data_IF_960733884324
#
_entry.id   IF_960733884324
#
_cell.length_a   1.000
_cell.length_b   1.000
_cell.length_c   1.000
_cell.angle_alpha   90.00
_cell.angle_beta   90.00
_cell.angle_gamma   90.00
#
_symmetry.space_group_name_H-M   'P 1'
#
loop_
_entity.id
_entity.type
_entity.pdbx_description
1 polymer ?
#
# COMPACT_ATOMS: atom_id res chain seq x y z
N UNK A 1 3.09 14.46 -11.98
CA UNK A 1 2.74 13.19 -10.89
C UNK A 1 4.39 13.04 -10.19
N UNK A 2 4.59 12.21 -10.41
CA UNK A 2 6.24 11.42 -9.95
C UNK A 2 6.77 12.36 -9.82
N UNK A 3 7.34 13.70 -10.26
CA UNK A 3 8.63 14.54 -10.07
C UNK A 3 8.20 15.45 -8.53
N UNK A 4 7.15 15.38 -7.80
CA UNK A 4 7.10 16.35 -6.88
C UNK A 4 8.32 15.64 -5.73
N UNK A 5 8.89 16.38 -4.93
CA UNK A 5 10.24 15.99 -4.45
C UNK A 5 9.53 15.55 -2.78
N UNK A 6 7.62 15.53 -2.24
CA UNK A 6 7.41 13.98 -1.94
C UNK A 6 6.71 13.64 -2.47
N UNK A 7 5.66 12.37 -2.41
CA UNK A 7 4.83 11.86 -3.06
C UNK A 7 3.94 11.36 -2.10
N UNK A 8 2.52 11.23 -1.70
CA UNK A 8 1.73 11.61 -0.82
C UNK A 8 0.75 10.10 -1.47
N UNK A 9 0.20 8.86 -1.37
CA UNK A 9 -0.52 7.91 -1.99
C UNK A 9 -1.52 7.86 -0.65
N UNK A 10 -2.56 8.84 -0.90
CA UNK A 10 -3.32 8.10 0.06
C UNK A 10 -4.69 6.47 -0.18
N UNK A 11 -5.08 5.82 0.53
CA UNK A 11 -6.37 4.62 0.36
C UNK A 11 -5.77 4.26 -0.98
N UNK A 12 -4.62 3.55 -0.91
CA UNK A 12 -4.22 2.77 -2.36
C UNK A 12 -4.76 1.33 -2.30
N UNK A 13 -5.33 0.94 -3.25
CA UNK A 13 -6.33 -0.31 -4.14
C UNK A 13 -7.99 -0.26 -2.88
N UNK A 14 -7.94 0.72 -2.61
CA UNK A 14 -9.26 0.95 -1.59
C UNK A 14 -10.61 0.36 -2.06
N UNK A 15 -11.21 -0.12 -3.65
CA UNK A 15 -11.52 -0.67 -4.40
C UNK A 15 -11.23 -2.16 -4.50
N UNK A 16 -10.21 -2.63 -4.44
CA UNK A 16 -10.23 -3.98 -4.52
C UNK A 16 -10.44 -5.27 -3.42
N UNK A 17 -10.82 -4.39 -2.27
CA UNK A 17 -11.63 -5.49 -1.16
C UNK A 17 -12.77 -4.96 -1.41
N UNK A 18 -13.63 -5.59 -2.25
CA UNK A 18 -14.96 -6.08 -2.24
C UNK A 18 -15.98 -7.21 -1.43
N UNK A 19 -16.13 -6.36 -0.55
CA UNK A 19 -16.54 -7.67 0.75
C UNK A 19 -15.67 -7.91 1.44
N UNK A 20 -16.00 -7.67 3.14
CA UNK A 20 -15.17 -8.41 3.86
C UNK A 20 -14.44 -9.34 4.31
N UNK A 21 -15.53 -10.73 3.13
CA UNK A 21 -15.38 -12.06 3.32
C UNK A 21 -15.54 -12.01 1.90
N UNK A 22 -14.90 -12.15 0.75
CA UNK A 22 -14.51 -13.13 -0.34
C UNK A 22 -13.07 -12.94 -1.24
N UNK A 23 -13.56 -11.72 -2.16
CA UNK A 23 -12.98 -11.51 -3.28
C UNK A 23 -12.15 -10.26 -3.31
N UNK A 24 -10.89 -9.82 -2.79
CA UNK A 24 -9.89 -9.10 -3.56
C UNK A 24 -9.84 -9.13 -5.24
N UNK A 25 -10.55 -8.10 -5.72
CA UNK A 25 -10.35 -8.21 -7.31
C UNK A 25 -9.24 -6.81 -7.74
N UNK A 26 -8.16 -7.12 -7.31
CA UNK A 26 -7.27 -6.22 -8.13
C UNK A 26 -6.92 -6.09 -9.60
N UNK A 27 -7.20 -4.65 -10.04
CA UNK A 27 -7.34 -4.56 -11.27
C UNK A 27 -5.74 -4.49 -11.86
N UNK A 28 -5.48 -5.33 -12.24
CA UNK A 28 -3.90 -5.45 -13.08
C UNK A 28 -3.14 -4.24 -13.99
N UNK A 29 -4.11 -3.07 -14.31
CA UNK A 29 -3.97 -1.90 -15.30
C UNK A 29 -3.58 -1.26 -14.16
N UNK A 30 -4.54 -0.96 -12.91
CA UNK A 30 -4.15 -0.01 -11.77
C UNK A 30 -2.72 -0.25 -11.14
N UNK A 31 -2.59 -1.61 -10.93
CA UNK A 31 -1.17 -2.03 -10.00
C UNK A 31 -0.04 -2.20 -11.32
N UNK A 32 -0.15 -1.94 -12.51
CA UNK A 32 0.97 -1.44 -13.42
C UNK A 32 1.25 0.35 -13.29
N UNK A 33 0.07 0.44 -13.58
CA UNK A 33 0.29 2.22 -13.19
C UNK A 33 0.89 2.70 -12.26
N UNK A 34 0.52 2.45 -11.09
CA UNK A 34 1.00 2.21 -9.93
C UNK A 34 2.70 2.16 -9.79
N UNK A 35 2.61 0.98 -10.27
CA UNK A 35 4.32 0.64 -10.24
C UNK A 35 5.22 1.29 -11.05
N UNK A 36 4.89 2.05 -12.01
CA UNK A 36 5.73 2.85 -13.06
C UNK A 36 6.33 4.03 -12.30
N UNK A 37 5.18 4.15 -10.95
CA UNK A 37 5.18 5.40 -10.32
C UNK A 37 6.04 5.24 -9.06
N UNK A 38 6.21 4.11 -8.67
CA UNK A 38 7.40 3.55 -7.44
C UNK A 38 8.48 3.39 -8.27
N UNK A 39 8.48 2.69 -9.14
CA UNK A 39 9.59 2.42 -10.26
C UNK A 39 10.60 3.94 -10.50
N UNK A 40 9.60 4.89 -11.41
CA UNK A 40 10.36 6.12 -11.62
C UNK A 40 11.05 6.84 -10.29
N UNK A 41 10.17 6.45 -8.94
CA UNK A 41 10.68 7.63 -7.75
C UNK A 41 11.77 6.45 -7.31
N UNK A 42 11.73 5.07 -7.64
CA UNK A 42 12.68 4.18 -6.40
C UNK A 42 14.12 4.72 -7.51
N UNK A 43 14.27 4.42 -8.66
CA UNK A 43 15.17 5.09 -9.45
C UNK A 43 15.89 6.47 -9.52
N UNK A 44 14.86 7.66 -9.18
CA UNK A 44 15.47 8.64 -8.62
C UNK A 44 15.97 9.09 -7.20
N UNK A 45 15.77 8.33 -6.48
CA UNK A 45 15.68 8.44 -4.77
C UNK A 45 14.90 9.12 -4.37
N UNK A 46 13.46 9.24 -4.71
CA UNK A 46 12.64 10.53 -4.36
C UNK A 46 11.57 9.92 -3.44
N UNK A 47 11.33 10.21 -2.35
CA UNK A 47 10.27 9.77 -0.97
C UNK A 47 8.99 9.61 -1.47
N UNK A 48 8.87 8.23 -0.83
CA UNK A 48 7.05 8.08 -0.81
C UNK A 48 6.61 7.97 0.47
N UNK A 49 5.19 8.29 0.45
CA UNK A 49 4.40 8.21 1.76
C UNK A 49 3.92 7.14 0.87
N UNK A 50 2.74 6.10 1.41
CA UNK A 50 1.69 5.91 0.75
C UNK A 50 1.18 4.79 2.08
N UNK A 51 -0.15 4.71 1.92
CA UNK A 51 -1.20 3.71 2.58
C UNK A 51 -1.89 2.71 1.56
N UNK A 52 -2.27 1.56 1.86
CA UNK A 52 -2.86 0.73 0.93
C UNK A 52 -3.66 -0.31 1.96
N UNK A 53 -4.86 -0.76 1.54
CA UNK A 53 -5.84 -1.09 1.76
C UNK A 53 -5.44 -2.75 2.05
N UNK A 54 -4.39 -3.23 0.58
CA UNK A 54 -4.13 -4.48 0.24
C UNK A 54 -2.63 -4.90 1.60
N UNK A 55 -2.59 -5.98 2.35
CA UNK A 55 -1.23 -6.30 3.20
C UNK A 55 -0.40 -6.87 2.34
N UNK A 56 1.02 -6.66 3.15
CA UNK A 56 1.93 -6.26 2.78
C UNK A 56 2.37 -8.30 2.10
N UNK A 57 2.24 -9.24 2.78
CA UNK A 57 1.56 -10.57 2.30
C UNK A 57 1.30 -10.91 1.23
N UNK A 58 0.31 -10.13 0.70
CA UNK A 58 -0.82 -10.15 -0.45
C UNK A 58 0.35 -9.19 -1.29
N UNK A 59 0.93 -8.53 -1.40
CA UNK A 59 1.71 -7.75 -2.70
C UNK A 59 3.09 -8.33 -2.64
N UNK A 60 3.19 -9.29 -1.52
CA UNK A 60 4.47 -10.46 -2.08
C UNK A 60 3.82 -11.38 -2.96
N UNK A 61 2.96 -11.94 -3.13
CA UNK A 61 2.25 -12.56 -4.23
C UNK A 61 2.18 -12.06 -5.42
N UNK A 62 1.44 -10.97 -5.28
CA UNK A 62 1.45 -9.85 -6.58
C UNK A 62 2.50 -9.66 -7.71
N UNK A 63 3.66 -8.90 -7.18
CA UNK A 63 5.01 -8.32 -7.68
C UNK A 63 6.32 -8.47 -6.01
N UNK A 64 6.49 -9.71 -6.28
CA UNK A 64 7.97 -9.67 -4.97
C UNK A 64 8.79 -8.85 -5.41
N UNK A 65 9.32 -8.36 -6.75
CA UNK A 65 10.27 -7.33 -7.23
C UNK A 65 9.91 -5.84 -6.76
N UNK A 66 8.43 -5.38 -6.64
CA UNK A 66 8.21 -4.12 -6.36
C UNK A 66 7.84 -4.02 -5.17
N UNK A 67 7.20 -4.83 -3.92
CA UNK A 67 7.35 -4.71 -2.76
C UNK A 67 8.76 -5.06 -2.09
N UNK A 68 10.02 -5.68 -2.84
CA UNK A 68 11.50 -5.46 -2.42
C UNK A 68 11.98 -4.15 -2.83
N UNK A 69 11.49 -3.25 -3.62
CA UNK A 69 11.67 -1.85 -4.04
C UNK A 69 11.40 -0.96 -2.98
N UNK A 70 9.86 -1.23 -2.52
CA UNK A 70 9.62 -0.63 -1.11
C UNK A 70 10.42 -0.87 -0.05
N UNK A 71 10.42 -1.94 0.39
CA UNK A 71 10.98 -2.28 1.36
C UNK A 71 12.38 -1.99 1.41
N UNK A 72 13.19 -1.89 0.41
CA UNK A 72 14.39 -1.03 0.46
C UNK A 72 14.61 0.48 1.01
N UNK A 73 13.33 1.22 -0.11
CA UNK A 73 12.93 2.91 0.36
C UNK A 73 12.20 2.91 1.60
N UNK A 74 11.55 2.06 2.28
CA UNK A 74 11.30 2.24 3.70
C UNK A 74 12.80 1.87 4.44
N UNK A 75 13.93 1.13 4.11
CA UNK A 75 15.43 0.99 5.02
C UNK A 75 14.53 0.00 5.96
N UNK A 76 13.92 -1.08 5.36
CA UNK A 76 13.56 -2.45 6.25
C UNK A 76 12.65 -1.87 7.46
N UNK A 77 12.80 -0.54 7.83
CA UNK A 77 11.80 -0.06 8.84
C UNK A 77 10.92 0.56 9.63
N UNK A 78 10.65 1.57 8.21
CA UNK A 78 9.34 2.34 7.27
C UNK A 78 8.24 1.86 7.06
N UNK A 79 8.17 0.36 6.84
CA UNK A 79 7.18 -0.61 6.23
C UNK A 79 6.22 -0.95 7.55
N UNK A 80 5.22 -0.66 7.44
CA UNK A 80 4.12 -1.43 8.47
C UNK A 80 3.01 -1.86 8.30
N UNK A 81 2.88 -3.15 8.38
CA UNK A 81 1.35 -4.18 7.74
C UNK A 81 0.42 -4.51 9.22
N UNK A 82 -0.60 -4.04 9.31
CA UNK A 82 -1.46 -4.10 10.54
C UNK A 82 -2.89 -5.19 9.82
N UNK A 83 -2.89 -6.39 10.33
CA UNK A 83 -3.70 -7.14 9.62
C UNK A 83 -5.00 -7.11 10.18
N UNK A 84 -6.23 -6.96 8.95
CA UNK A 84 -7.63 -6.50 9.38
C UNK A 84 -7.83 -7.39 10.24
N UNK A 85 -8.62 -6.60 11.54
CA UNK A 85 -9.25 -6.96 12.66
C UNK A 85 -10.57 -6.10 13.09
N UNK A 86 -11.33 -6.35 13.35
CA UNK A 86 -13.06 -5.61 13.24
C UNK A 86 -12.80 -4.73 14.49
N UNK A 87 -11.91 -5.48 15.45
CA UNK A 87 -11.89 -5.14 16.63
C UNK A 87 -10.83 -3.82 16.78
N UNK A 88 -9.58 -3.35 15.71
CA UNK A 88 -9.02 -2.59 15.29
C UNK A 88 -10.33 -1.30 15.20
N UNK A 89 -11.59 -0.88 14.50
CA UNK A 89 -12.09 -0.20 13.40
C UNK A 89 -12.36 0.91 15.20
N UNK A 90 -11.50 2.14 15.50
CA UNK A 90 -11.78 3.00 16.31
C UNK A 90 -12.96 3.97 16.34
N UNK A 91 -13.60 4.20 14.87
CA UNK A 91 -14.67 4.59 14.26
C UNK A 91 -16.04 4.52 14.97
N UNK A 92 -16.03 2.88 14.71
CA UNK A 92 -17.02 1.96 15.67
C UNK A 92 -17.09 1.82 16.72
N UNK A 93 -15.86 1.26 17.41
CA UNK A 93 -15.50 1.15 18.58
C UNK A 93 -15.64 2.42 19.71
N UNK A 94 -16.59 3.26 20.26
CA UNK A 94 -16.41 4.13 21.40
C UNK A 94 -15.55 3.58 22.41
N UNK A 95 -14.33 3.50 22.57
CA UNK A 95 -13.47 3.83 23.73
C UNK A 95 -13.91 4.88 24.41
N UNK A 96 -14.81 4.86 25.90
CA UNK A 96 -15.30 5.88 26.56
C UNK A 96 -13.88 6.20 27.49
N UNK A 97 -12.87 7.37 27.14
CA UNK A 97 -12.05 7.91 27.76
C UNK A 97 -11.95 7.70 29.52
#
# INVERSE_FOLDING_TARGET
VANAGVLFIDDLFKSSIQNYYQRESIDMNDLREIFKVINYRYNKGLPILLNSEIHFERFKELDQAIIGRINEMCQYKYLVSIKPDINKNYRLTKKSR
#
